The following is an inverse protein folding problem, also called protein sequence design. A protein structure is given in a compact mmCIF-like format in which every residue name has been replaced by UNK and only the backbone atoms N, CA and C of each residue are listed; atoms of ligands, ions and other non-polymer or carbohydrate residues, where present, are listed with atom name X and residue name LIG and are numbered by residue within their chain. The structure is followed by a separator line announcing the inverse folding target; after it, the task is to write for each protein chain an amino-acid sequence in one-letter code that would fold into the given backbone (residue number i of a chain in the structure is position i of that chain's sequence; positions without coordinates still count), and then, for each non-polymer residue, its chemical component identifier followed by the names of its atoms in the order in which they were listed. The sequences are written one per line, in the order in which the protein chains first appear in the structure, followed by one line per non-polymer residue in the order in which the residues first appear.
data_IF_501245799047
#
_entry.id   IF_501245799047
#
_cell.length_a   1.000
_cell.length_b   1.000
_cell.length_c   1.000
_cell.angle_alpha   90.00
_cell.angle_beta   90.00
_cell.angle_gamma   90.00
#
_symmetry.space_group_name_H-M   'P 1'
#
loop_
_entity.id
_entity.type
_entity.pdbx_description
1 polymer ?
#
# COMPACT_ATOMS: atom_id res chain seq x y z
N UNK A 1 -15.79 3.28 -10.53
CA UNK A 1 -14.31 3.59 -11.02
C UNK A 1 -13.72 5.02 -10.15
N UNK A 2 -14.18 5.71 -9.93
CA UNK A 2 -13.41 7.10 -9.06
C UNK A 2 -12.75 6.97 -7.48
N UNK A 3 -13.81 6.17 -6.86
CA UNK A 3 -13.38 6.01 -5.86
C UNK A 3 -12.12 4.18 -5.59
N UNK A 4 -11.99 3.59 -6.66
CA UNK A 4 -11.12 2.77 -6.65
C UNK A 4 -9.80 3.30 -7.18
N UNK A 5 -9.37 3.95 -8.42
CA UNK A 5 -8.82 5.28 -8.39
C UNK A 5 -8.54 5.72 -7.56
N UNK A 6 -9.06 6.70 -6.70
CA UNK A 6 -8.70 7.40 -5.35
C UNK A 6 -7.61 6.48 -4.37
N UNK A 7 -8.47 5.18 -4.44
CA UNK A 7 -7.63 4.21 -3.25
C UNK A 7 -6.26 3.49 -3.68
N UNK A 8 -6.62 3.50 -5.23
CA UNK A 8 -5.43 2.51 -5.81
C UNK A 8 -4.06 3.75 -5.37
N UNK A 9 -4.63 5.24 -5.63
CA UNK A 9 -3.53 5.84 -6.15
C UNK A 9 -3.24 6.37 -4.67
N UNK A 10 -3.94 6.94 -3.62
CA UNK A 10 -3.34 7.22 -2.59
C UNK A 10 -2.45 5.80 -1.79
N UNK A 11 -3.03 4.38 -2.17
CA UNK A 11 -2.46 3.11 -1.32
C UNK A 11 -0.63 3.03 -1.84
N UNK A 12 -0.91 3.07 -3.86
CA UNK A 12 0.67 2.52 -4.17
C UNK A 12 1.31 3.92 -4.77
N UNK A 13 0.68 5.32 -4.67
CA UNK A 13 1.80 5.90 -5.13
C UNK A 13 2.44 6.87 -3.51
N UNK A 14 1.13 7.89 -2.89
CA UNK A 14 1.04 8.40 -1.76
C UNK A 14 1.92 7.94 -0.17
N UNK A 15 1.30 6.72 -0.14
CA UNK A 15 1.50 6.02 0.81
C UNK A 15 3.28 5.37 0.71
N UNK A 16 4.02 4.81 -0.39
CA UNK A 16 5.25 4.31 -0.70
C UNK A 16 6.02 5.54 -0.97
N UNK A 17 5.57 6.92 -1.27
CA UNK A 17 6.63 8.45 -1.10
C UNK A 17 6.47 8.53 0.23
N UNK A 18 5.53 8.65 1.37
CA UNK A 18 5.87 9.19 2.37
C UNK A 18 6.89 7.69 3.15
N UNK A 19 6.88 6.45 2.88
CA UNK A 19 7.99 5.46 3.39
C UNK A 19 9.16 6.27 3.14
N UNK A 20 9.47 6.65 1.87
CA UNK A 20 11.16 7.21 1.32
C UNK A 20 11.23 8.33 1.87
N UNK A 21 10.11 9.13 2.12
CA UNK A 21 10.11 10.43 2.68
C UNK A 21 10.55 10.31 4.24
N UNK A 22 10.32 9.22 5.12
CA UNK A 22 10.55 8.48 6.37
C UNK A 22 12.00 8.15 6.38
N UNK A 23 12.41 7.49 5.36
CA UNK A 23 13.98 6.47 5.01
C UNK A 23 14.49 8.00 5.35
N UNK A 24 14.16 8.98 4.58
CA UNK A 24 15.40 10.14 3.64
C UNK A 24 15.85 11.07 5.23
N UNK A 25 14.64 11.16 6.01
CA UNK A 25 14.20 11.87 7.24
C UNK A 25 15.39 11.58 8.93
N UNK A 26 15.15 10.04 8.63
CA UNK A 26 15.86 9.26 9.32
C UNK A 26 17.15 10.02 10.00
N UNK A 27 17.55 10.23 10.78
CA UNK A 27 19.87 10.67 10.87
C UNK A 27 19.95 9.29 11.63
N UNK A 28 19.80 8.09 11.50
CA UNK A 28 20.52 7.25 12.10
C UNK A 28 20.38 5.99 10.79
N UNK A 29 21.90 5.27 10.21
CA UNK A 29 22.25 4.69 9.21
C UNK A 29 21.38 3.27 9.82
N UNK A 30 19.96 3.83 8.87
CA UNK A 30 18.89 2.88 8.55
C UNK A 30 20.10 1.73 7.46
N UNK A 31 20.03 -0.05 7.99
CA UNK A 31 20.66 -0.68 7.03
C UNK A 31 19.80 -1.08 6.32
N UNK A 32 20.47 -1.85 4.97
CA UNK A 32 19.40 -2.03 3.41
C UNK A 32 18.18 -3.01 3.94
N UNK A 33 18.56 -3.55 5.29
CA UNK A 33 17.21 -4.69 5.71
C UNK A 33 16.04 -3.86 6.06
N UNK A 34 16.38 -2.38 7.11
CA UNK A 34 15.68 -2.05 7.69
C UNK A 34 14.83 -1.03 6.61
N UNK A 35 15.56 -0.42 5.90
CA UNK A 35 14.80 0.33 4.19
C UNK A 35 14.00 -0.25 3.74
N UNK A 36 14.25 -1.75 3.41
CA UNK A 36 13.26 -2.26 2.20
C UNK A 36 12.22 -3.26 3.04
N UNK A 37 12.57 -3.31 4.90
CA UNK A 37 11.28 -3.50 5.58
C UNK A 37 9.95 -2.51 5.74
N UNK A 38 10.81 -1.32 5.73
CA UNK A 38 10.02 0.27 6.15
C UNK A 38 9.40 0.15 4.24
N UNK A 39 9.80 0.05 3.28
CA UNK A 39 9.79 -0.06 1.51
C UNK A 39 8.47 -1.01 1.70
N UNK A 40 9.05 -2.20 2.32
CA UNK A 40 7.67 -3.53 1.99
C UNK A 40 6.39 -2.93 3.22
N UNK A 41 6.78 -2.74 3.91
CA UNK A 41 5.01 -1.86 5.00
C UNK A 41 4.33 -1.09 4.43
N UNK A 42 5.14 -0.25 3.31
CA UNK A 42 4.30 0.96 2.60
C UNK A 42 3.68 0.26 1.41
N UNK A 43 4.48 -0.95 0.50
CA UNK A 43 3.98 -1.42 -0.51
C UNK A 43 2.68 -2.50 -0.29
N UNK A 44 2.46 -3.19 0.61
CA UNK A 44 1.42 -4.31 0.75
C UNK A 44 -0.16 -3.72 0.00
N UNK A 45 -0.64 -4.39 -0.58
CA UNK A 45 -1.86 -4.40 -1.07
C UNK A 45 -2.45 -4.12 -0.11
N UNK A 46 -4.20 -3.56 -0.35
CA UNK A 46 -5.02 -3.81 0.49
C UNK A 46 -5.22 -4.71 1.41
N UNK A 47 -5.71 -4.70 3.08
CA UNK A 47 -6.29 -6.11 3.50
C UNK A 47 -7.21 -6.39 3.16
N UNK A 48 -7.32 -7.72 3.13
CA UNK A 48 -8.88 -8.33 2.60
C UNK A 48 -9.90 -8.54 3.83
N UNK A 49 -10.20 -8.32 4.77
CA UNK A 49 -10.47 -7.90 6.15
C UNK A 49 -11.04 -6.59 5.96
N UNK A 50 -10.54 -5.85 5.32
CA UNK A 50 -11.88 -4.38 4.72
C UNK A 50 -12.97 -4.93 4.21
N UNK A 51 -12.85 -6.13 3.47
CA UNK A 51 -13.98 -6.13 2.80
C UNK A 51 -15.37 -6.95 3.91
N UNK A 52 -14.87 -7.78 4.79
CA UNK A 52 -15.48 -7.92 6.08
C UNK A 52 -15.94 -6.62 7.00
N UNK A 53 -15.08 -5.75 7.59
CA UNK A 53 -15.31 -4.36 7.95
C UNK A 53 -16.54 -3.90 7.42
N UNK A 54 -16.31 -3.55 6.13
CA UNK A 54 -17.09 -3.33 5.10
C UNK A 54 -18.05 -3.41 5.16
N UNK A 55 -18.87 -4.75 4.84
CA UNK A 55 -19.96 -5.71 5.13
C UNK A 55 -20.55 -5.00 6.86
N UNK A 56 -19.84 -5.47 7.91
CA UNK A 56 -20.15 -5.31 8.83
C UNK A 56 -20.96 -4.17 9.30
N UNK A 57 -20.31 -2.57 9.06
CA UNK A 57 -20.63 -1.08 9.08
C UNK A 57 -21.48 -0.72 7.36
N UNK A 58 -22.31 -1.51 7.36
CA UNK A 58 -22.90 -1.75 6.44
C UNK A 58 -22.67 -0.83 5.09
N UNK A 59 -21.30 -0.67 4.22
CA UNK A 59 -20.52 0.38 3.72
C UNK A 59 -20.05 -0.50 2.61
N UNK A 60 -20.84 -0.47 1.31
CA UNK A 60 -20.64 -1.08 0.10
C UNK A 60 -19.48 -2.16 -0.20
N UNK A 61 -19.56 -2.94 0.17
CA UNK A 61 -18.64 -4.28 0.82
C UNK A 61 -17.93 -4.76 -0.98
N UNK A 62 -18.77 -4.42 -2.19
CA UNK A 62 -18.56 -4.63 -3.41
C UNK A 62 -17.39 -3.84 -3.93
N UNK A 63 -17.23 -2.51 -3.53
CA UNK A 63 -16.30 -1.31 -3.64
C UNK A 63 -15.24 -2.34 -2.94
N UNK A 64 -14.95 -2.47 -1.64
CA UNK A 64 -13.79 -2.75 -0.60
C UNK A 64 -13.45 -3.80 -1.25
N UNK A 65 -14.16 -4.98 -1.96
CA UNK A 65 -13.66 -6.25 -2.58
C UNK A 65 -12.93 -5.51 -3.60
N UNK A 66 -13.78 -5.04 -4.61
CA UNK A 66 -12.93 -4.87 -5.55
C UNK A 66 -11.46 -4.41 -5.78
N UNK A 67 -11.49 -3.14 -4.86
CA UNK A 67 -10.02 -2.46 -4.71
C UNK A 67 -9.55 -3.20 -3.59
N UNK A 68 -9.31 -4.36 -2.76
CA UNK A 68 -8.22 -5.22 -2.03
C UNK A 68 -8.51 -6.18 -3.32
N UNK A 69 -8.84 -6.44 -4.50
CA UNK A 69 -8.71 -7.40 -5.37
C UNK A 69 -7.55 -6.91 -6.55
N UNK A 70 -7.70 -5.59 -7.18
CA UNK A 70 -7.10 -4.43 -7.74
C UNK A 70 -5.50 -3.93 -7.38
N UNK A 71 -6.07 -4.25 -6.02
CA UNK A 71 -4.41 -3.92 -5.01
C UNK A 71 -3.47 -4.97 -4.76
N UNK A 72 -4.11 -6.35 -5.23
CA UNK A 72 -3.37 -7.54 -4.81
C UNK A 72 -2.85 -7.50 -6.34
N UNK A 73 -3.25 -7.23 -7.35
CA UNK A 73 -3.02 -7.49 -8.73
C UNK A 73 -2.12 -6.31 -8.42
N UNK A 74 -1.80 -5.36 -8.74
CA UNK A 74 -0.76 -4.02 -8.60
C UNK A 74 0.42 -4.80 -7.95
N UNK A 75 -0.13 -4.92 -6.74
CA UNK A 75 1.63 -5.45 -5.34
C UNK A 75 2.20 -6.14 -6.35
N UNK A 76 2.04 -7.05 -7.78
CA UNK A 76 3.13 -8.09 -8.05
C UNK A 76 4.15 -7.03 -8.84
N UNK A 77 3.68 -5.90 -9.19
CA UNK A 77 4.93 -5.41 -9.74
C UNK A 77 5.16 -4.46 -9.10
N UNK A 78 4.31 -3.43 -8.21
CA UNK A 78 4.55 -2.47 -7.12
C UNK A 78 5.39 -2.51 -6.60
N UNK A 79 5.61 -3.69 -5.39
CA UNK A 79 6.24 -4.04 -4.49
C UNK A 79 7.69 -4.13 -5.04
N UNK A 80 7.90 -5.14 -6.16
CA UNK A 80 9.27 -5.23 -6.11
C UNK A 80 9.73 -3.97 -7.03
N UNK A 81 9.48 -3.17 -7.56
CA UNK A 81 9.61 -1.97 -8.09
C UNK A 81 10.22 -0.84 -6.77
N UNK A 82 9.67 -0.70 -5.88
CA UNK A 82 9.74 -0.16 -4.71
C UNK A 82 10.97 -0.23 -3.96
N UNK A 83 10.66 -2.00 -3.71
CA UNK A 83 11.51 -2.38 -2.91
C UNK A 83 13.42 -2.06 -3.40
N UNK A 84 13.04 -1.93 -5.22
CA UNK A 84 14.65 -2.19 -5.58
C UNK A 84 14.80 -1.02 -5.74
N UNK A 85 14.22 0.18 -5.53
CA UNK A 85 14.24 2.00 -5.31
C UNK A 85 15.31 1.92 -3.66
N UNK A 86 15.00 1.60 -2.71
CA UNK A 86 15.09 1.75 -1.11
C UNK A 86 16.72 1.41 -0.69
#
# INVERSE_FOLDING_TARGET
MKYLIVSLFWKFLVWPLIGLFVIWIIPYELDVVERSMIMLMTTVPMAGNVVIIANQLDVHPEKAATAVMASTLLALISVPLFIGMS
#
